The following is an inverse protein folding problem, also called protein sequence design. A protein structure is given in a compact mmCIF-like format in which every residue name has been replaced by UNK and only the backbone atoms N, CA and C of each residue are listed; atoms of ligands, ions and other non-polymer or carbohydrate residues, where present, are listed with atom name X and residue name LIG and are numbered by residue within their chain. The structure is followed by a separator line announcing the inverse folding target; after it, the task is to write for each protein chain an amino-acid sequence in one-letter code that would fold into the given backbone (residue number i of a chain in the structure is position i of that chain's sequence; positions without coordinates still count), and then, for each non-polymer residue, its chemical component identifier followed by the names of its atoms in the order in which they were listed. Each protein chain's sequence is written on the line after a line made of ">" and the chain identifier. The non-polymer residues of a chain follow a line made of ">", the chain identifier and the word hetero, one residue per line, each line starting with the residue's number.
data_IF_843233992172
#
_entry.id   IF_843233992172
#
_cell.length_a   1.000
_cell.length_b   1.000
_cell.length_c   1.000
_cell.angle_alpha   90.00
_cell.angle_beta   90.00
_cell.angle_gamma   90.00
#
_symmetry.space_group_name_H-M   'P 1'
#
loop_
_entity.id
_entity.type
_entity.pdbx_description
1 polymer ?
#
# COMPACT_ATOMS: atom_id res chain seq x y z
N UNK A 1 85.39 50.17 -28.34
CA UNK A 1 85.41 50.56 -30.01
C UNK A 1 85.79 49.69 -30.94
N UNK A 2 84.75 49.25 -31.47
CA UNK A 2 85.34 48.33 -33.10
C UNK A 2 85.96 46.92 -32.76
N UNK A 3 84.98 45.47 -33.50
CA UNK A 3 84.90 45.25 -34.52
C UNK A 3 85.94 44.71 -35.28
N UNK A 4 85.33 43.64 -36.08
CA UNK A 4 85.88 42.61 -36.76
C UNK A 4 86.49 41.09 -36.46
N UNK A 5 86.31 40.39 -37.06
CA UNK A 5 86.35 39.85 -38.42
C UNK A 5 85.68 38.30 -38.77
N UNK A 6 85.08 38.25 -39.93
CA UNK A 6 84.79 37.36 -41.01
C UNK A 6 85.29 36.23 -40.98
N UNK A 7 85.04 34.79 -40.74
CA UNK A 7 85.72 33.44 -41.51
C UNK A 7 84.33 32.27 -41.77
N UNK A 8 83.92 32.18 -42.75
CA UNK A 8 83.33 31.09 -43.57
C UNK A 8 83.69 29.90 -43.93
N UNK A 9 83.68 28.80 -44.62
CA UNK A 9 83.67 27.60 -45.61
C UNK A 9 83.81 26.53 -45.35
N UNK A 10 83.85 25.25 -45.86
CA UNK A 10 82.94 24.70 -46.07
C UNK A 10 82.48 23.24 -46.30
N UNK A 11 81.53 22.21 -46.90
CA UNK A 11 81.34 22.23 -47.99
C UNK A 11 80.44 20.88 -47.78
N UNK A 12 80.24 20.01 -48.89
CA UNK A 12 78.67 19.85 -49.24
C UNK A 12 78.11 18.43 -49.33
N UNK A 13 77.23 18.30 -50.63
CA UNK A 13 76.08 18.32 -51.34
C UNK A 13 74.48 17.57 -50.92
N UNK A 14 73.71 18.20 -51.25
CA UNK A 14 72.13 17.71 -51.35
C UNK A 14 72.19 15.81 -51.91
N UNK A 15 71.23 15.20 -51.12
CA UNK A 15 69.71 14.30 -52.03
C UNK A 15 69.19 13.63 -51.27
N UNK A 16 68.07 13.73 -51.16
CA UNK A 16 66.76 12.53 -51.24
C UNK A 16 66.18 12.08 -50.22
N UNK A 17 65.08 12.00 -49.60
CA UNK A 17 63.74 11.64 -49.41
C UNK A 17 63.78 10.64 -48.49
N UNK A 18 63.42 10.91 -47.17
CA UNK A 18 62.37 9.60 -46.51
C UNK A 18 61.23 10.39 -46.14
N UNK A 19 60.11 10.47 -46.24
CA UNK A 19 58.79 10.86 -45.90
C UNK A 19 58.35 9.76 -44.94
N UNK A 20 57.91 10.70 -43.84
CA UNK A 20 57.44 10.30 -42.45
C UNK A 20 56.20 10.53 -42.21
N UNK A 21 55.15 9.50 -42.87
CA UNK A 21 53.52 9.75 -42.56
C UNK A 21 53.25 9.87 -41.96
N UNK A 22 52.77 11.36 -41.40
CA UNK A 22 51.86 11.67 -39.86
C UNK A 22 50.42 11.08 -39.85
N UNK A 23 50.17 10.23 -39.08
CA UNK A 23 48.96 9.17 -38.45
C UNK A 23 48.13 10.63 -37.65
N UNK A 24 47.31 11.11 -38.68
CA UNK A 24 46.31 11.57 -37.98
C UNK A 24 45.32 11.11 -37.06
N UNK A 25 45.86 11.08 -35.71
CA UNK A 25 44.77 10.64 -34.61
C UNK A 25 43.87 11.76 -34.50
N UNK A 26 42.03 11.04 -35.21
CA UNK A 26 41.05 12.16 -34.66
C UNK A 26 40.37 12.54 -33.53
N UNK A 27 40.71 13.18 -32.93
CA UNK A 27 40.12 13.50 -31.97
C UNK A 27 39.28 14.81 -32.15
N UNK A 28 38.08 14.77 -32.46
CA UNK A 28 37.26 15.57 -32.43
C UNK A 28 35.89 14.84 -32.47
N UNK A 29 35.21 14.99 -31.24
CA UNK A 29 33.63 15.05 -30.74
C UNK A 29 32.78 14.96 -29.25
N UNK A 30 34.38 15.40 -28.65
CA UNK A 30 33.56 15.30 -27.18
C UNK A 30 33.72 16.64 -26.52
N UNK A 31 34.11 17.59 -27.63
CA UNK A 31 34.22 19.06 -27.11
C UNK A 31 32.19 19.48 -26.98
N UNK A 32 31.75 19.18 -27.65
CA UNK A 32 30.46 20.37 -28.47
C UNK A 32 29.43 20.05 -27.37
N UNK A 33 29.14 18.67 -26.64
CA UNK A 33 27.92 18.27 -25.82
C UNK A 33 28.10 19.05 -24.57
N UNK A 34 29.55 19.73 -24.17
CA UNK A 34 29.38 20.72 -22.79
C UNK A 34 29.20 22.23 -23.18
N UNK A 35 29.41 22.11 -24.60
CA UNK A 35 29.03 23.62 -25.20
C UNK A 35 28.02 24.24 -25.11
N UNK A 36 27.22 22.96 -25.46
CA UNK A 36 25.68 23.03 -26.38
C UNK A 36 25.59 22.90 -24.28
N UNK A 37 25.48 22.58 -23.37
CA UNK A 37 24.60 22.82 -22.08
C UNK A 37 24.99 23.98 -21.97
N UNK A 38 26.39 24.47 -21.92
CA UNK A 38 26.05 25.79 -20.93
C UNK A 38 26.02 27.34 -21.63
N UNK A 39 25.68 26.66 -23.51
CA UNK A 39 24.97 27.83 -24.12
C UNK A 39 23.24 27.89 -23.54
N UNK A 40 22.65 26.74 -23.47
CA UNK A 40 21.33 26.67 -22.96
C UNK A 40 21.05 27.52 -21.79
N UNK A 41 22.15 26.93 -20.36
CA UNK A 41 21.58 27.42 -18.92
C UNK A 41 22.53 28.65 -19.71
N UNK A 42 23.44 29.91 -20.19
CA UNK A 42 23.23 31.29 -20.41
C UNK A 42 22.24 31.72 -21.16
N UNK A 43 21.52 31.47 -21.85
CA UNK A 43 19.88 31.69 -22.33
C UNK A 43 18.78 31.79 -21.46
N UNK A 44 18.52 30.54 -20.72
CA UNK A 44 18.09 30.00 -19.91
C UNK A 44 17.91 31.24 -18.72
N UNK A 45 19.16 32.03 -17.86
CA UNK A 45 19.87 32.70 -17.28
C UNK A 45 19.18 34.30 -17.82
N UNK A 46 19.43 34.62 -19.22
CA UNK A 46 19.31 35.88 -20.12
C UNK A 46 17.47 36.25 -19.52
N UNK A 47 17.18 35.08 -20.14
CA UNK A 47 15.35 34.68 -19.81
C UNK A 47 14.91 34.98 -18.67
N UNK A 48 15.62 34.61 -17.57
CA UNK A 48 15.17 34.82 -16.34
C UNK A 48 15.56 35.86 -15.60
N UNK A 49 16.28 36.35 -16.44
CA UNK A 49 16.57 37.88 -15.83
C UNK A 49 15.57 39.12 -16.05
N UNK A 50 14.74 38.98 -17.24
CA UNK A 50 13.72 39.80 -17.44
C UNK A 50 12.68 39.36 -16.27
N UNK A 51 11.76 40.81 -15.74
CA UNK A 51 11.04 40.94 -14.80
C UNK A 51 9.64 40.64 -15.07
N UNK A 52 9.67 40.35 -16.61
CA UNK A 52 8.04 40.15 -17.07
C UNK A 52 7.84 38.73 -17.26
N UNK A 53 9.07 37.95 -18.17
CA UNK A 53 8.96 36.35 -18.22
C UNK A 53 8.57 35.47 -16.54
N UNK A 54 9.72 36.07 -15.78
CA UNK A 54 9.42 36.05 -14.12
C UNK A 54 7.93 35.94 -13.77
N UNK A 55 7.49 36.90 -14.09
CA UNK A 55 6.12 37.43 -13.62
C UNK A 55 5.14 36.86 -14.21
N UNK A 56 5.12 36.14 -15.45
CA UNK A 56 4.36 35.60 -16.51
C UNK A 56 4.56 34.00 -16.08
N UNK A 57 5.98 33.45 -15.74
CA UNK A 57 6.26 32.29 -15.41
C UNK A 57 5.41 32.06 -13.88
N UNK A 58 5.59 33.13 -13.15
CA UNK A 58 4.63 33.01 -11.86
C UNK A 58 3.52 32.81 -12.06
N UNK A 59 2.72 33.22 -12.63
CA UNK A 59 1.14 33.31 -12.86
C UNK A 59 0.69 32.42 -13.00
N UNK A 60 1.59 31.74 -14.71
CA UNK A 60 1.24 30.35 -14.92
C UNK A 60 1.23 29.15 -13.99
N UNK A 61 2.65 29.24 -13.23
CA UNK A 61 3.06 28.51 -11.87
C UNK A 61 1.28 27.90 -10.95
N UNK A 62 1.31 29.51 -10.54
CA UNK A 62 0.05 29.45 -9.73
C UNK A 62 -1.38 29.04 -10.13
N UNK A 63 -1.39 29.41 -11.85
CA UNK A 63 -2.80 28.62 -12.41
C UNK A 63 -2.95 27.03 -12.48
N UNK A 64 -1.56 26.28 -12.51
CA UNK A 64 -1.36 25.41 -13.10
C UNK A 64 -1.12 24.26 -11.39
N UNK A 65 -0.21 25.13 -10.43
CA UNK A 65 -0.83 24.51 -8.86
C UNK A 65 -1.87 24.40 -8.14
N UNK A 66 -3.16 25.65 -8.48
CA UNK A 66 -4.63 25.73 -8.66
C UNK A 66 -5.10 24.54 -9.18
N UNK A 67 -5.23 23.85 -10.63
CA UNK A 67 -5.31 23.10 -10.85
C UNK A 67 -4.93 21.67 -10.47
N UNK A 68 -3.89 21.51 -10.32
CA UNK A 68 -3.00 20.09 -9.39
C UNK A 68 -3.59 20.27 -8.15
N UNK A 69 -4.04 21.39 -7.28
CA UNK A 69 -4.69 21.61 -6.37
C UNK A 69 -6.45 20.78 -6.03
N UNK A 70 -7.24 21.34 -6.97
CA UNK A 70 -8.53 21.12 -7.37
C UNK A 70 -8.47 19.72 -7.52
N UNK A 71 -7.49 18.60 -8.77
CA UNK A 71 -7.62 17.86 -8.91
C UNK A 71 -7.78 16.77 -8.13
N UNK A 72 -5.99 17.04 -6.97
CA UNK A 72 -5.64 16.25 -6.24
C UNK A 72 -6.46 16.16 -5.36
N UNK A 73 -6.98 17.39 -4.67
CA UNK A 73 -7.73 17.38 -3.24
C UNK A 73 -9.24 16.97 -4.27
N UNK A 74 -10.10 16.55 -5.45
CA UNK A 74 -11.21 16.06 -5.88
C UNK A 74 -10.79 14.70 -5.39
N UNK A 75 -9.73 14.21 -6.25
CA UNK A 75 -9.38 12.75 -6.44
C UNK A 75 -9.50 12.19 -4.60
N UNK A 76 -9.12 12.70 -3.36
CA UNK A 76 -9.04 12.29 -2.30
C UNK A 76 -10.36 12.21 -1.83
N UNK A 77 -11.61 12.61 -2.37
CA UNK A 77 -12.95 12.57 -2.20
C UNK A 77 -13.96 11.39 -3.16
N UNK A 78 -13.72 11.62 -4.16
CA UNK A 78 -14.28 11.18 -5.20
C UNK A 78 -13.26 10.05 -6.23
N UNK A 79 -12.11 10.04 -5.56
CA UNK A 79 -11.18 9.08 -6.38
C UNK A 79 -11.57 7.51 -7.05
N UNK A 80 -12.19 7.06 -5.97
CA UNK A 80 -12.94 5.72 -5.87
C UNK A 80 -13.08 5.41 -7.27
N UNK A 81 -15.04 5.94 -7.66
CA UNK A 81 -15.41 5.74 -9.02
C UNK A 81 -13.97 6.67 -10.05
N UNK A 82 -13.76 7.78 -10.12
CA UNK A 82 -12.63 7.94 -11.56
C UNK A 82 -11.25 6.95 -11.43
N UNK A 83 -11.12 6.24 -10.56
CA UNK A 83 -10.08 5.20 -10.42
C UNK A 83 -10.59 4.39 -11.41
N UNK A 84 -12.23 3.62 -11.31
CA UNK A 84 -12.35 2.71 -11.57
C UNK A 84 -12.54 2.97 -13.00
N UNK A 85 -13.40 4.57 -13.52
CA UNK A 85 -13.65 4.70 -14.72
C UNK A 85 -12.41 4.50 -15.75
N UNK A 86 -11.36 5.01 -14.99
CA UNK A 86 -9.80 5.02 -15.86
C UNK A 86 -9.36 3.64 -16.22
N UNK A 87 -9.32 2.15 -15.55
CA UNK A 87 -9.04 1.29 -14.87
C UNK A 87 -9.74 0.82 -16.14
N UNK A 88 -11.14 0.98 -16.40
CA UNK A 88 -12.20 -0.03 -17.24
C UNK A 88 -12.26 0.84 -18.58
N UNK A 89 -11.04 1.84 -18.61
CA UNK A 89 -11.29 2.47 -20.12
C UNK A 89 -10.84 1.50 -21.35
N UNK A 90 -11.67 1.37 -22.21
CA UNK A 90 -11.72 0.30 -23.39
C UNK A 90 -12.37 -0.82 -23.17
N UNK A 91 -12.87 -0.98 -22.04
CA UNK A 91 -13.78 -2.48 -21.56
C UNK A 91 -15.11 -2.51 -21.46
N UNK A 92 -15.79 -0.97 -21.37
CA UNK A 92 -17.21 -1.20 -20.96
C UNK A 92 -17.58 0.03 -22.14
N UNK A 93 -18.95 -0.51 -23.23
CA UNK A 93 -19.24 0.78 -24.01
C UNK A 93 -20.17 1.85 -23.06
N UNK A 94 -20.25 1.87 -21.93
CA UNK A 94 -20.64 2.89 -21.13
C UNK A 94 -19.76 4.10 -20.89
N UNK A 95 -20.04 4.84 -21.66
CA UNK A 95 -19.62 6.66 -21.03
C UNK A 95 -20.15 7.04 -19.75
N UNK A 96 -19.27 6.59 -18.95
CA UNK A 96 -19.19 7.39 -17.42
C UNK A 96 -18.46 8.42 -17.19
N UNK A 97 -19.65 9.92 -16.39
CA UNK A 97 -18.87 10.99 -16.45
C UNK A 97 -17.52 10.77 -15.15
N UNK A 98 -16.54 11.40 -15.28
CA UNK A 98 -15.78 11.74 -14.78
C UNK A 98 -16.14 12.71 -12.80
N UNK A 99 -16.31 12.23 -11.87
CA UNK A 99 -16.27 13.04 -10.98
C UNK A 99 -15.49 13.83 -10.29
N UNK A 100 -14.69 13.91 -10.96
CA UNK A 100 -13.63 15.18 -10.59
C UNK A 100 -13.66 16.21 -10.88
N UNK A 101 -13.74 17.65 -9.81
CA UNK A 101 -13.66 19.31 -10.26
C UNK A 101 -13.52 19.22 -11.49
N UNK A 102 -12.56 18.92 -11.85
CA UNK A 102 -11.80 19.53 -13.47
C UNK A 102 -11.85 17.96 -14.68
N UNK A 103 -13.22 17.47 -14.18
CA UNK A 103 -13.60 16.11 -14.93
C UNK A 103 -12.25 15.15 -15.61
N UNK A 104 -12.33 14.42 -17.06
CA UNK A 104 -11.13 13.84 -17.19
C UNK A 104 -9.76 14.23 -17.06
N UNK A 105 -9.40 15.26 -16.85
CA UNK A 105 -8.23 15.65 -16.68
C UNK A 105 -7.96 15.89 -15.29
N UNK A 106 -8.85 16.53 -14.81
CA UNK A 106 -8.74 16.13 -13.48
C UNK A 106 -8.49 14.73 -12.33
N UNK A 107 -8.99 13.93 -13.04
CA UNK A 107 -9.21 12.49 -12.65
C UNK A 107 -7.99 11.69 -13.25
N UNK A 108 -7.57 12.10 -14.22
CA UNK A 108 -6.15 11.59 -14.85
C UNK A 108 -4.55 12.26 -13.65
N UNK A 109 -5.27 13.06 -13.46
CA UNK A 109 -3.93 14.11 -12.18
C UNK A 109 -4.28 13.34 -11.28
N UNK A 110 -5.00 13.35 -10.49
CA UNK A 110 -5.71 12.47 -9.43
C UNK A 110 -4.79 11.59 -9.24
N UNK A 111 -5.36 9.97 -10.24
CA UNK A 111 -4.87 9.03 -10.29
C UNK A 111 -3.10 8.83 -10.53
N UNK A 112 -2.40 9.87 -11.76
CA UNK A 112 -1.08 9.86 -11.03
C UNK A 112 -0.66 10.44 -9.79
N UNK A 113 -1.15 11.35 -9.72
CA UNK A 113 -0.64 11.74 -8.51
C UNK A 113 -0.98 11.45 -6.71
N UNK A 114 -2.25 11.18 -6.82
CA UNK A 114 -2.65 10.17 -5.52
C UNK A 114 -2.87 8.58 -5.37
N UNK A 115 -3.30 8.31 -6.57
CA UNK A 115 -2.87 7.28 -6.58
C UNK A 115 -1.84 6.49 -6.75
N UNK A 116 -1.00 6.66 -8.12
CA UNK A 116 0.36 6.21 -8.18
C UNK A 116 1.41 6.76 -7.83
N UNK A 117 0.83 7.73 -6.89
CA UNK A 117 2.33 8.74 -6.24
C UNK A 117 2.14 8.45 -5.19
N UNK A 118 2.30 9.35 -4.16
CA UNK A 118 2.39 9.52 -2.84
C UNK A 118 0.83 10.00 -1.73
N UNK A 119 -0.43 9.64 -2.42
CA UNK A 119 -1.66 9.77 -1.77
C UNK A 119 -2.11 11.33 -1.46
N UNK A 120 -2.22 11.46 -0.24
CA UNK A 120 -2.59 12.54 0.40
C UNK A 120 -1.27 13.45 0.78
N UNK A 121 0.08 12.57 0.23
CA UNK A 121 0.94 13.66 0.46
C UNK A 121 1.65 13.99 -0.74
N UNK A 122 0.93 13.64 -2.27
CA UNK A 122 0.89 14.66 -3.20
C UNK A 122 0.18 16.38 -3.28
N UNK A 123 -0.45 16.42 -2.12
CA UNK A 123 -0.93 18.45 -2.25
C UNK A 123 0.82 18.87 -1.88
N UNK A 124 1.87 18.37 -1.32
CA UNK A 124 3.22 18.58 -1.42
C UNK A 124 3.29 19.68 -2.83
N UNK A 125 2.96 18.75 -4.35
CA UNK A 125 3.62 19.31 -5.39
C UNK A 125 2.56 20.41 -5.65
N UNK A 126 1.34 20.91 -5.18
CA UNK A 126 0.93 22.02 -5.75
C UNK A 126 1.41 23.10 -4.59
N UNK A 127 1.05 22.90 -3.26
CA UNK A 127 1.65 23.83 -2.50
C UNK A 127 2.90 24.17 -2.83
N UNK A 128 4.16 23.34 -2.75
CA UNK A 128 5.10 23.82 -3.32
C UNK A 128 5.09 24.59 -4.85
N UNK A 129 4.55 24.09 -5.64
CA UNK A 129 4.80 24.93 -6.92
C UNK A 129 3.82 26.49 -6.83
N UNK A 130 3.03 26.34 -6.18
CA UNK A 130 2.00 27.74 -6.07
C UNK A 130 3.03 28.71 -4.69
N UNK A 131 4.05 28.41 -3.81
CA UNK A 131 4.76 29.15 -3.06
C UNK A 131 6.26 29.80 -3.94
N UNK A 132 6.33 28.28 -5.37
CA UNK A 132 7.27 29.30 -6.16
C UNK A 132 6.70 29.66 -7.07
N UNK A 133 5.11 29.80 -7.32
CA UNK A 133 5.00 30.92 -8.21
C UNK A 133 4.23 32.20 -7.87
N UNK A 134 4.15 32.23 -6.97
CA UNK A 134 4.04 33.17 -5.68
C UNK A 134 5.47 34.00 -5.33
N UNK A 135 6.84 33.33 -5.30
CA UNK A 135 7.87 33.71 -5.31
C UNK A 135 8.21 34.70 -6.37
N UNK A 136 7.97 34.07 -7.42
CA UNK A 136 8.54 34.81 -8.54
C UNK A 136 7.39 35.91 -9.44
N UNK A 137 6.14 35.74 -9.01
CA UNK A 137 4.67 36.60 -9.12
C UNK A 137 5.18 37.94 -8.69
N UNK A 138 5.88 37.97 -6.89
CA UNK A 138 5.84 38.80 -6.23
C UNK A 138 7.28 39.65 -5.55
N UNK A 139 8.06 39.04 -5.80
CA UNK A 139 9.80 38.70 -5.65
C UNK A 139 10.30 38.95 -4.63
N UNK A 140 9.10 38.20 -3.53
CA UNK A 140 8.98 38.61 -1.76
C UNK A 140 8.92 37.35 -1.38
N UNK A 141 9.81 36.80 -0.81
CA UNK A 141 10.17 35.23 0.04
C UNK A 141 9.20 35.60 1.55
N UNK A 142 8.19 35.04 0.80
CA UNK A 142 7.05 34.74 2.39
C UNK A 142 7.31 33.76 3.35
N UNK A 143 8.02 32.55 2.62
CA UNK A 143 8.15 31.38 3.79
C UNK A 143 10.13 31.10 3.03
N UNK A 144 10.98 31.10 4.43
CA UNK A 144 11.73 30.52 4.32
C UNK A 144 12.05 29.38 2.97
N UNK A 145 12.10 29.01 2.00
CA UNK A 145 11.74 28.14 0.84
C UNK A 145 12.49 26.58 1.43
N UNK A 146 13.74 26.47 1.80
CA UNK A 146 14.57 25.70 2.03
C UNK A 146 13.87 24.97 3.41
N UNK A 147 13.18 26.01 4.17
CA UNK A 147 12.92 25.25 5.57
C UNK A 147 10.93 24.51 5.02
N UNK A 148 10.34 25.08 4.01
CA UNK A 148 9.31 24.76 3.93
C UNK A 148 9.57 23.41 3.04
N UNK A 149 10.11 23.42 1.91
CA UNK A 149 10.65 22.56 1.27
C UNK A 149 10.77 21.15 1.70
N UNK A 150 11.95 21.06 2.77
CA UNK A 150 12.13 20.07 3.53
C UNK A 150 10.99 19.52 4.37
N UNK A 151 10.26 20.62 5.16
CA UNK A 151 8.71 20.00 5.68
C UNK A 151 8.03 19.24 5.37
N UNK A 152 7.59 19.96 3.91
CA UNK A 152 6.55 19.28 3.22
C UNK A 152 6.95 18.64 2.47
N UNK A 153 8.48 17.90 2.01
CA UNK A 153 8.36 16.89 1.59
C UNK A 153 8.72 15.71 2.14
N UNK A 154 9.29 15.50 3.43
CA UNK A 154 8.57 14.57 4.79
C UNK A 154 7.62 14.26 5.24
N UNK A 155 6.41 15.29 5.04
CA UNK A 155 4.86 15.14 5.20
C UNK A 155 4.53 14.21 4.15
N UNK A 156 4.95 15.08 3.00
CA UNK A 156 4.37 14.02 1.46
C UNK A 156 5.24 12.78 1.36
N UNK A 157 6.45 12.19 1.99
CA UNK A 157 6.74 11.07 2.00
C UNK A 157 5.90 10.14 3.31
N UNK A 158 6.12 10.57 5.23
CA UNK A 158 5.66 10.20 5.83
C UNK A 158 4.22 10.30 5.88
N UNK A 159 3.54 10.98 5.93
CA UNK A 159 1.93 10.89 6.07
C UNK A 159 1.17 9.71 5.31
N UNK A 160 1.57 9.65 4.30
CA UNK A 160 0.90 8.43 3.27
C UNK A 160 1.20 7.13 4.24
N UNK A 161 2.69 6.99 4.18
CA UNK A 161 3.25 5.86 5.13
C UNK A 161 2.73 5.38 6.51
N UNK A 162 2.73 6.49 7.51
CA UNK A 162 2.01 6.41 8.24
C UNK A 162 0.59 6.00 8.66
N UNK A 163 -0.36 6.46 7.94
CA UNK A 163 -1.51 6.58 7.51
C UNK A 163 -1.92 4.42 7.07
N UNK A 164 -0.37 3.98 6.20
CA UNK A 164 -0.39 3.24 5.80
C UNK A 164 -0.49 2.30 6.91
N UNK A 165 0.22 2.64 7.60
CA UNK A 165 1.01 1.67 8.79
C UNK A 165 0.01 1.57 9.98
N UNK A 166 -0.60 2.94 10.18
CA UNK A 166 -2.16 2.39 11.10
C UNK A 166 -3.04 1.91 11.01
N UNK A 167 -3.41 1.81 9.56
CA UNK A 167 -4.44 1.17 9.02
C UNK A 167 -4.20 -0.25 8.55
N UNK A 168 -2.68 -1.04 8.20
CA UNK A 168 -2.56 -1.86 7.63
C UNK A 168 -3.47 -3.27 8.51
N UNK A 169 -3.75 -4.03 8.25
CA UNK A 169 -4.20 -5.45 9.03
C UNK A 169 -3.03 -6.23 9.24
N UNK A 170 -2.85 -7.30 10.03
CA UNK A 170 -1.69 -8.14 9.56
C UNK A 170 -2.45 -9.53 9.07
N UNK A 171 -2.89 -9.16 7.47
CA UNK A 171 -3.19 -10.43 6.15
C UNK A 171 -1.43 -10.85 6.56
N UNK A 172 -1.77 -12.27 6.02
CA UNK A 172 -1.05 -13.41 5.53
C UNK A 172 0.14 -12.77 5.09
N UNK A 173 1.24 -13.37 5.15
CA UNK A 173 2.98 -13.02 4.63
C UNK A 173 3.52 -13.16 3.23
N UNK A 174 2.24 -13.98 2.20
CA UNK A 174 2.39 -13.47 0.78
C UNK A 174 1.79 -12.33 0.05
N UNK A 175 0.75 -11.77 0.38
CA UNK A 175 0.24 -10.51 0.03
C UNK A 175 1.12 -9.33 -0.36
N UNK A 176 1.23 -8.21 -1.03
CA UNK A 176 1.62 -6.91 -0.86
C UNK A 176 0.91 -5.89 0.26
N UNK A 177 1.74 -5.11 0.74
CA UNK A 177 1.61 -4.91 2.00
C UNK A 177 -0.08 -3.90 1.45
N UNK A 178 -0.97 -4.09 2.25
CA UNK A 178 -2.01 -3.71 1.75
C UNK A 178 -2.55 -2.47 3.52
N UNK A 179 -3.53 -1.60 2.74
CA UNK A 179 -4.18 -0.53 3.87
C UNK A 179 -5.67 -0.90 3.43
N UNK A 180 -6.76 -0.62 4.41
CA UNK A 180 -8.09 -0.55 5.01
C UNK A 180 -8.17 0.78 4.19
N UNK A 181 -7.57 1.55 4.15
CA UNK A 181 -7.85 3.47 3.41
C UNK A 181 -7.79 2.91 2.21
N UNK A 182 -8.56 3.34 1.60
CA UNK A 182 -8.70 3.67 -0.26
C UNK A 182 -6.96 3.91 -0.69
N UNK A 183 -6.96 3.08 -1.78
CA UNK A 183 -5.13 3.53 -2.52
C UNK A 183 -4.95 4.59 -2.92
N UNK A 184 -6.10 5.55 -2.80
CA UNK A 184 -6.08 7.08 -3.14
C UNK A 184 -5.04 8.01 -2.50
N UNK A 185 -5.77 7.77 -1.26
CA UNK A 185 -4.81 8.20 0.08
C UNK A 185 -3.75 7.53 0.39
N UNK A 186 -3.30 6.80 0.74
CA UNK A 186 -2.12 5.88 1.36
C UNK A 186 -1.09 6.34 -0.48
N UNK A 187 -1.22 5.62 -1.46
CA UNK A 187 -1.05 6.21 -2.51
C UNK A 187 0.07 4.69 -2.46
N UNK A 188 0.37 4.77 -3.85
CA UNK A 188 1.30 3.29 -4.41
C UNK A 188 2.84 3.57 -3.08
N UNK A 189 2.80 4.57 -3.40
CA UNK A 189 4.70 4.91 -2.71
C UNK A 189 4.39 4.94 -1.24
N UNK A 190 3.13 5.28 -0.35
CA UNK A 190 3.30 4.66 0.78
C UNK A 190 2.99 3.57 1.56
N UNK A 191 2.14 2.72 0.61
CA UNK A 191 1.85 1.42 0.58
C UNK A 191 3.48 0.16 0.33
N UNK A 192 4.09 0.96 -0.95
CA UNK A 192 5.57 0.63 -0.90
C UNK A 192 6.49 0.85 0.01
N UNK A 193 6.39 1.98 0.79
CA UNK A 193 7.35 2.05 2.21
C UNK A 193 6.88 1.24 3.29
N UNK A 194 5.44 1.08 3.52
CA UNK A 194 4.67 -0.07 4.42
C UNK A 194 5.10 -1.40 4.03
N UNK A 195 5.28 -2.05 3.07
CA UNK A 195 5.63 -2.90 2.83
C UNK A 195 6.93 -3.46 2.78
N UNK A 196 8.17 -2.17 2.42
CA UNK A 196 9.73 -1.95 3.16
C UNK A 196 9.89 -1.97 4.23
N UNK A 197 8.93 -1.30 5.14
CA UNK A 197 9.57 -1.28 6.40
C UNK A 197 9.36 -2.74 7.19
N UNK A 198 8.02 -2.82 6.81
CA UNK A 198 7.34 -4.02 7.68
C UNK A 198 7.83 -5.51 6.94
N UNK A 199 8.81 -5.53 5.93
CA UNK A 199 9.59 -6.39 5.51
C UNK A 199 11.43 -6.51 6.32
N UNK A 200 11.82 -5.10 6.50
CA UNK A 200 12.95 -5.19 7.15
C UNK A 200 12.72 -4.90 8.54
N UNK A 201 12.23 -4.26 9.27
CA UNK A 201 11.75 -4.39 10.84
C UNK A 201 10.76 -4.92 11.13
N UNK A 202 9.75 -5.70 10.70
CA UNK A 202 8.74 -5.98 11.58
C UNK A 202 7.13 -4.87 11.65
N UNK A 203 6.40 -5.20 12.27
CA UNK A 203 5.18 -4.38 12.85
C UNK A 203 5.97 -3.73 13.69
N UNK A 204 6.55 -3.69 14.82
CA UNK A 204 7.42 -3.12 16.20
C UNK A 204 8.28 -2.07 15.61
N UNK A 205 9.27 -2.73 14.90
CA UNK A 205 10.62 -2.06 14.47
C UNK A 205 9.91 -0.83 13.53
N UNK A 206 9.25 -1.02 12.61
CA UNK A 206 8.21 0.22 12.15
C UNK A 206 7.94 1.52 12.67
N UNK A 207 6.74 0.59 13.51
CA UNK A 207 6.35 1.52 14.29
C UNK A 207 7.23 2.81 14.93
N UNK A 208 8.32 2.42 15.61
CA UNK A 208 9.58 3.28 16.32
C UNK A 208 10.11 3.72 15.35
N UNK A 209 10.37 3.16 14.42
CA UNK A 209 10.78 4.52 13.02
C UNK A 209 10.24 5.49 12.49
N UNK A 210 9.03 5.44 12.47
CA UNK A 210 8.14 6.33 12.48
C UNK A 210 8.16 7.03 13.57
N UNK A 211 8.20 6.85 14.54
CA UNK A 211 8.15 7.74 15.74
C UNK A 211 9.84 8.53 16.07
N UNK A 212 10.59 7.54 15.18
CA UNK A 212 12.13 8.16 15.61
C UNK A 212 12.26 9.65 14.61
N UNK A 213 11.36 9.07 13.61
CA UNK A 213 11.86 10.16 12.28
C UNK A 213 10.89 11.24 12.40
N UNK A 214 9.93 11.36 12.83
CA UNK A 214 9.12 12.47 13.14
C UNK A 214 9.76 12.98 14.30
N UNK A 215 10.25 12.34 15.50
CA UNK A 215 11.01 13.33 16.72
C UNK A 215 12.10 13.90 15.87
N UNK A 216 13.26 13.24 15.22
CA UNK A 216 14.35 13.73 14.54
C UNK A 216 13.73 14.83 13.70
N UNK A 217 12.79 14.65 12.97
CA UNK A 217 12.25 16.09 11.76
C UNK A 217 11.94 17.38 12.88
N UNK A 218 11.19 16.70 14.46
CA UNK A 218 10.48 17.75 14.68
C UNK A 218 11.26 18.73 15.84
N UNK A 219 12.69 18.07 15.94
CA UNK A 219 13.66 18.78 17.05
C UNK A 219 14.65 19.27 15.99
N UNK A 220 14.77 19.23 14.63
CA UNK A 220 15.93 19.67 14.11
C UNK A 220 14.87 21.05 13.17
N UNK A 221 13.53 20.86 12.78
CA UNK A 221 12.96 22.02 12.17
C UNK A 221 11.95 23.03 13.28
N UNK A 222 11.70 22.19 14.02
CA UNK A 222 10.94 23.01 15.21
C UNK A 222 11.18 23.03 17.08
N UNK A 223 12.69 23.62 16.84
CA UNK A 223 13.36 22.96 18.27
C UNK A 223 12.43 23.87 19.44
N UNK A 224 11.39 24.58 19.29
CA UNK A 224 10.39 25.39 20.85
C UNK A 224 9.69 24.34 21.40
N UNK A 225 8.88 23.36 20.02
CA UNK A 225 7.99 22.61 20.12
C UNK A 225 8.69 21.51 20.97
N UNK A 226 10.28 21.24 19.93
CA UNK A 226 10.88 20.24 20.80
C UNK A 226 11.43 20.13 22.23
N UNK A 227 11.45 21.39 22.67
CA UNK A 227 11.97 21.51 24.27
C UNK A 227 10.04 21.64 24.85
N UNK A 228 9.08 22.01 24.74
CA UNK A 228 7.72 21.95 25.20
C UNK A 228 7.48 20.77 25.50
N UNK A 229 7.72 19.34 24.62
CA UNK A 229 7.00 18.24 24.33
C UNK A 229 8.26 17.32 25.05
N UNK A 230 9.83 17.52 25.27
CA UNK A 230 10.59 17.63 26.11
C UNK A 230 10.51 17.50 27.65
N UNK A 231 10.01 18.84 28.20
CA UNK A 231 9.43 19.01 29.15
C UNK A 231 8.26 18.29 29.63
N UNK A 232 7.38 18.00 28.86
CA UNK A 232 6.25 17.42 29.27
C UNK A 232 6.53 16.07 29.16
N UNK A 233 7.01 15.26 28.50
CA UNK A 233 7.98 14.46 28.79
C UNK A 233 8.42 13.71 30.34
N UNK A 234 9.37 14.83 29.99
CA UNK A 234 10.33 14.37 31.39
C UNK A 234 9.48 14.55 32.56
N UNK A 235 8.01 15.80 32.48
CA UNK A 235 7.33 15.65 33.89
C UNK A 235 6.38 14.68 34.21
N UNK A 236 6.09 13.82 32.96
CA UNK A 236 5.51 12.47 32.62
C UNK A 236 6.20 11.27 33.58
N UNK A 237 7.69 11.28 33.02
CA UNK A 237 8.64 10.37 33.47
C UNK A 237 8.53 10.16 35.23
N UNK A 238 8.68 11.88 35.73
CA UNK A 238 8.91 12.40 37.14
C UNK A 238 8.16 12.17 37.75
N UNK A 239 6.78 11.78 37.27
CA UNK A 239 5.49 11.43 38.11
C UNK A 239 5.53 10.27 38.07
N UNK A 240 5.83 9.85 37.17
CA UNK A 240 5.53 8.33 36.87
C UNK A 240 6.75 7.16 37.59
N UNK A 241 8.67 7.76 37.97
CA UNK A 241 8.87 7.84 38.97
C UNK A 241 8.41 8.05 40.61
N UNK A 242 7.93 8.95 40.73
CA UNK A 242 7.84 9.76 41.96
C UNK A 242 6.50 8.33 42.43
N UNK A 243 5.55 7.77 41.42
CA UNK A 243 4.42 7.12 41.76
C UNK A 243 5.20 5.47 42.16
N UNK A 244 6.31 5.43 41.36
CA UNK A 244 6.97 3.84 41.54
C UNK A 244 7.90 4.22 42.90
N UNK A 245 8.36 5.01 43.41
CA UNK A 245 8.79 4.93 44.55
C UNK A 245 8.24 5.57 45.68
N UNK A 246 6.59 5.93 45.61
CA UNK A 246 5.55 5.85 46.66
C UNK A 246 5.11 4.19 46.63
N UNK A 247 4.68 3.45 45.67
CA UNK A 247 4.53 2.62 45.67
C UNK A 247 5.70 1.62 46.48
N UNK A 248 6.59 1.82 46.34
CA UNK A 248 7.58 0.65 47.01
C UNK A 248 7.96 1.23 48.50
N UNK A 249 7.77 2.37 48.55
CA UNK A 249 7.88 3.05 49.69
C UNK A 249 6.51 2.39 50.99
N UNK A 250 6.03 2.54 50.23
CA UNK A 250 4.24 1.47 50.90
C UNK A 250 4.37 0.25 51.31
N UNK A 251 4.79 -0.19 49.63
CA UNK A 251 5.31 -1.69 50.62
C UNK A 251 6.55 -1.89 51.36
N UNK A 252 7.15 -1.06 51.44
CA UNK A 252 8.63 -1.23 52.39
C UNK A 252 8.19 -0.69 53.91
N UNK A 253 7.14 -0.08 53.97
CA UNK A 253 6.42 0.23 55.76
C UNK A 253 5.54 -1.18 55.77
N UNK A 254 4.46 -1.40 54.61
CA UNK A 254 4.09 -2.75 55.22
C UNK A 254 4.79 -3.96 55.72
N UNK A 255 5.93 -3.74 55.10
CA UNK A 255 6.67 -5.48 55.58
C UNK A 255 7.44 -5.42 57.10
N UNK A 256 7.68 -3.98 56.96
CA UNK A 256 8.30 -3.56 58.65
C UNK A 256 6.76 -3.46 59.31
N UNK A 257 5.79 -2.66 59.01
CA UNK A 257 4.61 -2.85 60.17
C UNK A 257 4.26 -4.87 60.25
N UNK A 258 4.60 -5.41 59.15
CA UNK A 258 4.25 -7.50 59.60
C UNK A 258 5.57 -7.34 60.25
N UNK A 259 6.69 -7.08 60.06
CA UNK A 259 7.77 -7.88 60.93
C UNK A 259 7.78 -7.29 62.33
N UNK A 260 7.52 -5.86 62.67
CA UNK A 260 6.90 -5.28 63.65
C UNK A 260 6.14 -6.16 64.83
N UNK A 261 4.90 -6.56 63.46
CA UNK A 261 3.52 -7.24 64.56
C UNK A 261 4.28 -8.48 65.17
N UNK A 262 5.32 -9.15 64.07
CA UNK A 262 6.09 -10.85 64.07
C UNK A 262 6.77 -10.50 65.46
N UNK A 263 7.11 -9.28 65.82
CA UNK A 263 8.25 -9.12 67.11
C UNK A 263 7.33 -9.42 68.05
N UNK A 264 6.35 -8.76 68.40
CA UNK A 264 5.41 -8.71 69.46
C UNK A 264 5.50 -9.76 70.23
N UNK A 265 5.18 -11.03 69.76
CA UNK A 265 4.29 -11.96 69.98
C UNK A 265 5.82 -12.91 70.45
N UNK A 266 6.17 -12.85 71.53
CA UNK A 266 7.07 -13.78 72.56
C UNK A 266 6.53 -13.60 73.84
N UNK A 267 5.65 -15.03 74.15
CA UNK A 267 5.63 -15.25 76.06
C UNK A 267 4.65 -14.79 76.76
N UNK A 268 4.28 -15.64 77.44
CA UNK A 268 2.77 -16.28 77.43
C UNK A 268 1.39 -16.71 78.69
N UNK A 269 0.74 -17.53 78.14
CA UNK A 269 -0.35 -17.40 79.27
C UNK A 269 -1.61 -16.48 79.49
N UNK A 270 -2.70 -16.76 79.41
CA UNK A 270 -3.50 -17.64 79.69
C UNK A 270 -4.92 -17.89 79.08
N UNK A 271 -5.59 -19.42 79.22
CA UNK A 271 -6.98 -19.53 78.78
C UNK A 271 -8.09 -18.90 78.94
N UNK A 272 -9.12 -19.50 77.89
CA UNK A 272 -10.35 -19.93 77.71
C UNK A 272 -11.64 -19.04 77.73
N UNK A 273 -11.99 -18.80 76.41
CA UNK A 273 -13.02 -19.23 75.73
C UNK A 273 -14.23 -17.62 75.21
N UNK A 274 -14.93 -18.60 74.06
CA UNK A 274 -15.24 -17.52 72.53
C UNK A 274 -16.15 -16.36 72.79
N UNK A 275 -16.18 -15.32 71.93
CA UNK A 275 -17.47 -14.74 71.51
C UNK A 275 -17.53 -15.43 70.63
N UNK A 276 -19.14 -15.29 70.39
CA UNK A 276 -20.36 -15.76 69.80
C UNK A 276 -20.44 -15.53 68.24
N UNK A 277 -20.97 -16.41 67.79
CA UNK A 277 -20.97 -16.08 65.89
C UNK A 277 -22.49 -14.99 65.33
N UNK A 278 -22.96 -14.48 66.25
CA UNK A 278 -23.69 -13.06 66.13
C UNK A 278 -22.82 -11.78 65.68
N UNK A 279 -21.67 -11.56 66.15
CA UNK A 279 -20.24 -10.76 65.76
C UNK A 279 -19.77 -10.71 64.10
N UNK A 280 -19.61 -11.78 63.91
CA UNK A 280 -19.38 -11.97 62.17
C UNK A 280 -20.25 -11.53 61.08
N UNK A 281 -21.36 -11.57 61.70
CA UNK A 281 -22.98 -11.69 60.85
C UNK A 281 -22.88 -10.33 60.47
N UNK A 282 -22.66 -9.01 61.82
CA UNK A 282 -22.88 -7.98 61.69
C UNK A 282 -21.62 -7.25 60.48
N UNK A 283 -20.78 -7.85 60.58
CA UNK A 283 -19.28 -7.05 59.59
C UNK A 283 -19.69 -7.06 58.34
N UNK A 284 -20.25 -8.57 58.03
CA UNK A 284 -20.21 -8.68 56.28
C UNK A 284 -21.84 -7.82 56.30
N UNK A 285 -22.77 -7.58 57.03
CA UNK A 285 -24.04 -6.95 56.23
C UNK A 285 -23.50 -5.82 56.46
N UNK A 286 -22.56 -4.64 57.36
CA UNK A 286 -22.45 -3.73 57.10
C UNK A 286 -21.63 -3.16 55.68
N UNK A 287 -20.40 -4.14 55.63
CA UNK A 287 -19.81 -4.14 54.33
C UNK A 287 -20.69 -4.33 52.72
N UNK A 288 -21.79 -5.11 52.93
CA UNK A 288 -22.56 -5.22 51.93
C UNK A 288 -23.70 -3.96 51.46
N UNK A 289 -23.94 -3.08 52.69
CA UNK A 289 -24.77 -2.01 52.48
C UNK A 289 -24.13 -0.60 52.36
N UNK A 290 -22.42 -0.52 52.24
CA UNK A 290 -21.95 0.60 51.86
C UNK A 290 -21.46 0.22 50.13
N UNK A 291 -21.81 -0.74 49.26
CA UNK A 291 -21.36 -1.30 48.38
C UNK A 291 -22.48 -0.67 47.41
N UNK A 292 -23.69 -0.50 48.24
CA UNK A 292 -24.99 -0.47 47.44
C UNK A 292 -25.72 1.00 47.55
N UNK A 293 -24.97 2.00 48.09
CA UNK A 293 -25.31 3.14 48.52
C UNK A 293 -24.13 4.42 47.28
N UNK A 294 -23.64 3.98 46.20
CA UNK A 294 -21.86 4.43 45.15
C UNK A 294 -23.28 4.44 43.97
N UNK A 295 -23.64 3.70 43.86
CA UNK A 295 -24.69 3.92 42.58
C UNK A 295 -26.46 3.83 42.44
N UNK A 296 -26.52 5.72 42.53
CA UNK A 296 -27.83 6.39 42.19
C UNK A 296 -27.36 7.82 42.55
N UNK A 297 -28.15 8.41 41.49
CA UNK A 297 -28.50 10.22 41.30
C UNK A 297 -27.35 10.75 40.58
N UNK A 298 -27.35 11.69 39.81
CA UNK A 298 -28.52 12.05 39.03
C UNK A 298 -28.03 12.80 38.11
N UNK A 299 -28.02 13.44 36.67
CA UNK A 299 -28.07 14.13 35.92
C UNK A 299 -29.18 14.90 35.40
N UNK A 300 -29.28 16.54 35.85
CA UNK A 300 -30.50 17.05 35.74
C UNK A 300 -30.94 17.76 34.06
N UNK A 301 -31.94 17.40 33.82
CA UNK A 301 -32.57 18.24 32.52
C UNK A 301 -32.10 19.80 32.31
N UNK A 302 -31.85 19.74 30.66
CA UNK A 302 -32.49 21.06 30.50
C UNK A 302 -32.97 21.19 28.93
N UNK A 303 -34.09 21.37 28.62
CA UNK A 303 -35.01 20.76 27.30
C UNK A 303 -34.82 21.55 26.13
N UNK A 304 -35.28 21.27 25.01
CA UNK A 304 -36.43 21.89 24.03
C UNK A 304 -36.89 20.97 23.26
N UNK A 305 -38.33 21.80 22.91
CA UNK A 305 -39.70 21.74 22.15
C UNK A 305 -38.50 21.26 20.72
N UNK A 306 -39.55 20.95 19.37
CA UNK A 306 -40.80 20.21 19.71
C UNK A 306 -40.96 20.20 17.73
N UNK A 307 -42.27 19.86 17.22
CA UNK A 307 -42.77 19.67 16.64
C UNK A 307 -42.50 19.07 15.05
N UNK A 308 -43.96 18.17 14.87
CA UNK A 308 -44.37 17.75 13.47
C UNK A 308 -43.84 16.80 12.42
N UNK A 309 -43.60 15.85 12.04
CA UNK A 309 -44.85 15.16 11.08
C UNK A 309 -45.09 13.87 10.87
N UNK A 310 -46.28 13.57 10.55
CA UNK A 310 -46.90 12.03 10.84
C UNK A 310 -47.04 11.42 9.44
N UNK A 311 -46.89 9.81 9.46
CA UNK A 311 -46.61 9.13 8.35
C UNK A 311 -47.65 9.00 7.71
N UNK A 312 -47.15 8.80 5.98
CA UNK A 312 -48.20 8.62 5.13
C UNK A 312 -48.12 6.89 4.93
N UNK A 313 -49.29 6.14 5.53
CA UNK A 313 -50.34 5.15 4.96
C UNK A 313 -50.19 4.54 3.30
N UNK A 314 -50.17 4.07 2.66
CA UNK A 314 -51.12 3.24 2.04
C UNK A 314 -51.00 1.73 2.07
N UNK A 315 -51.83 0.89 2.55
CA UNK A 315 -52.24 -0.27 2.01
C UNK A 315 -52.76 -0.28 0.34
N UNK A 316 -52.28 -1.26 -0.16
CA UNK A 316 -54.01 -1.96 -0.44
C UNK A 316 -53.49 -3.57 -0.85
N UNK A 317 -54.42 -4.28 -0.59
CA UNK A 317 -54.53 -5.72 -0.53
C UNK A 317 -54.61 -6.45 -2.29
N UNK A 318 -54.29 -7.40 -1.50
CA UNK A 318 -54.72 -8.83 -2.52
C UNK A 318 -53.96 -10.41 -2.02
N UNK A 319 -54.94 -10.74 -1.09
CA UNK A 319 -54.66 -12.19 -0.48
C UNK A 319 -55.20 -13.07 -1.64
N UNK A 320 -55.01 -14.42 -2.30
CA UNK A 320 -55.43 -15.42 -1.90
C UNK A 320 -54.60 -16.80 -2.79
N UNK A 321 -54.11 -17.93 -1.08
CA UNK A 321 -54.87 -19.18 -1.45
C UNK A 321 -53.35 -20.11 -1.69
N UNK A 322 -52.85 -20.52 -0.12
CA UNK A 322 -52.17 -21.63 0.34
C UNK A 322 -52.11 -22.96 -0.79
N UNK A 323 -51.61 -23.77 -0.47
CA UNK A 323 -51.51 -25.31 -0.02
C UNK A 323 -49.99 -25.76 0.45
N UNK A 324 -49.82 -25.84 1.54
CA UNK A 324 -49.35 -27.14 2.01
C UNK A 324 -48.40 -28.54 1.09
N UNK A 325 -46.70 -29.09 2.16
CA UNK A 325 -46.73 -30.06 2.31
C UNK A 325 -45.48 -30.16 1.45
N UNK A 326 -44.05 -31.00 2.01
CA UNK A 326 -44.24 -31.66 2.90
C UNK A 326 -42.07 -31.57 3.27
N UNK A 327 -41.61 -32.39 3.98
CA UNK A 327 -40.10 -32.48 4.28
C UNK A 327 -39.77 -33.17 3.13
N UNK A 328 -38.24 -33.13 3.35
CA UNK A 328 -37.40 -34.51 3.58
C UNK A 328 -36.05 -34.13 2.32
N UNK A 329 -34.76 -33.98 3.35
CA UNK A 329 -33.83 -34.58 4.18
C UNK A 329 -33.04 -35.63 2.89
N UNK A 330 -32.12 -35.49 2.24
CA UNK A 330 -31.15 -36.59 2.40
C UNK A 330 -30.55 -37.20 0.84
N UNK A 331 -29.04 -37.19 1.00
CA UNK A 331 -28.00 -38.43 0.14
C UNK A 331 -27.95 -38.02 -1.28
N UNK A 332 -26.88 -37.60 -1.55
CA UNK A 332 -25.97 -37.83 -2.98
C UNK A 332 -24.17 -38.58 -2.10
N UNK A 333 -24.31 -39.57 -1.82
CA UNK A 333 -22.90 -39.68 -1.37
C UNK A 333 -22.44 -40.99 -2.72
N UNK A 334 -21.49 -40.79 -3.76
CA UNK A 334 -20.86 -41.41 -4.17
C UNK A 334 -20.10 -40.72 -5.18
N UNK A 335 -18.88 -41.07 -5.50
CA UNK A 335 -17.67 -41.86 -5.68
C UNK A 335 -16.68 -41.64 -6.26
N UNK A 336 -15.26 -42.08 -5.13
CA UNK A 336 -14.19 -41.23 -6.20
C UNK A 336 -13.41 -42.72 -5.32
N UNK A 337 -13.49 -43.69 -6.57
CA UNK A 337 -11.88 -45.30 -6.16
C UNK A 337 -11.08 -44.77 -6.46
N UNK A 338 -10.53 -45.26 -4.97
CA UNK A 338 -9.13 -45.74 -5.79
C UNK A 338 -8.57 -46.25 -6.48
N UNK A 339 -6.98 -46.16 -7.29
CA UNK A 339 -6.31 -46.64 -7.91
C UNK A 339 -4.79 -46.46 -7.22
N UNK A 340 -4.14 -47.61 -7.39
CA UNK A 340 -3.16 -48.32 -6.50
C UNK A 340 -1.32 -47.53 -6.95
N UNK A 341 -0.69 -47.26 -5.76
CA UNK A 341 0.62 -47.22 -5.70
C UNK A 341 1.68 -47.91 -6.69
N UNK A 342 2.57 -47.33 -7.18
CA UNK A 342 4.19 -48.10 -7.18
C UNK A 342 5.12 -47.03 -6.98
N UNK A 343 6.25 -47.59 -6.35
CA UNK A 343 7.22 -47.19 -5.82
C UNK A 343 8.57 -47.10 -6.43
N UNK A 344 8.93 -45.74 -6.34
CA UNK A 344 10.44 -45.72 -6.58
C UNK A 344 10.93 -44.78 -5.80
N UNK A 345 11.76 -45.17 -4.49
CA UNK A 345 12.28 -44.70 -3.43
C UNK A 345 13.82 -43.69 -4.05
N UNK A 346 14.15 -42.27 -3.68
CA UNK A 346 15.67 -41.86 -2.88
C UNK A 346 15.07 -40.30 -2.67
N UNK A 347 15.41 -40.53 -1.20
CA UNK A 347 16.52 -39.67 -0.51
C UNK A 347 16.19 -37.70 -1.16
N UNK A 348 15.18 -36.85 -0.93
CA UNK A 348 15.85 -35.24 0.16
C UNK A 348 14.60 -35.47 1.40
N UNK A 349 15.60 -35.16 1.93
CA UNK A 349 15.25 -34.87 3.58
C UNK A 349 15.14 -33.99 3.73
N UNK A 350 13.56 -33.13 3.38
CA UNK A 350 13.18 -31.84 4.28
C UNK A 350 12.75 -32.43 5.21
N UNK A 351 13.45 -32.04 6.37
CA UNK A 351 12.72 -31.54 7.88
C UNK A 351 11.37 -30.96 7.98
N UNK A 352 9.90 -31.99 7.81
CA UNK A 352 8.71 -31.41 7.51
C UNK A 352 7.90 -31.10 9.07
N UNK A 353 8.65 -29.91 9.95
CA UNK A 353 8.47 -29.74 11.12
C UNK A 353 6.51 -29.02 11.01
N UNK A 354 5.27 -30.12 11.22
CA UNK A 354 4.30 -29.83 11.23
C UNK A 354 4.59 -28.95 12.88
N UNK A 355 4.67 -27.63 12.83
CA UNK A 355 4.00 -26.95 14.14
C UNK A 355 2.80 -27.36 14.38
N UNK A 356 2.13 -28.07 15.11
CA UNK A 356 0.88 -28.55 15.47
C UNK A 356 -0.05 -27.54 15.86
N UNK A 357 -0.92 -26.58 15.42
CA UNK A 357 -1.32 -25.15 15.51
C UNK A 357 -2.11 -25.32 17.26
N UNK A 358 -1.64 -24.56 18.17
CA UNK A 358 -1.89 -24.63 19.31
C UNK A 358 -3.45 -24.73 18.86
N UNK A 359 -3.89 -25.42 19.75
CA UNK A 359 -5.86 -25.38 19.97
C UNK A 359 -5.97 -24.32 20.59
N UNK A 360 -6.77 -22.88 20.07
CA UNK A 360 -6.64 -21.97 20.40
C UNK A 360 -8.12 -21.71 21.65
N UNK A 361 -7.63 -21.67 22.96
CA UNK A 361 -8.84 -21.99 24.03
C UNK A 361 -9.87 -21.27 23.72
N UNK A 362 -10.70 -22.62 23.24
CA UNK A 362 -12.38 -22.18 22.44
C UNK A 362 -12.91 -21.60 24.37
N UNK A 363 -13.29 -20.39 24.27
CA UNK A 363 -14.22 -19.96 25.09
C UNK A 363 -15.15 -21.16 25.78
N UNK A 364 -15.47 -21.25 26.76
CA UNK A 364 -16.07 -22.08 27.97
C UNK A 364 -17.67 -21.19 27.33
N UNK A 365 -18.52 -22.36 27.65
CA UNK A 365 -20.11 -21.85 26.68
C UNK A 365 -20.50 -20.81 27.80
N UNK A 366 -20.39 -20.78 29.23
CA UNK A 366 -20.53 -19.56 30.22
C UNK A 366 -19.96 -18.13 29.80
N UNK A 367 -18.41 -18.20 29.04
CA UNK A 367 -17.59 -17.39 28.81
C UNK A 367 -18.32 -16.81 27.52
N UNK A 368 -19.00 -17.64 26.86
CA UNK A 368 -19.69 -16.88 25.31
C UNK A 368 -21.13 -16.09 25.74
N UNK A 369 -21.63 -16.97 26.65
CA UNK A 369 -22.77 -16.45 27.21
C UNK A 369 -22.90 -15.11 28.13
N UNK A 370 -21.78 -14.75 28.72
CA UNK A 370 -21.27 -13.53 28.98
C UNK A 370 -21.16 -12.21 28.24
N UNK A 371 -20.40 -12.86 26.84
CA UNK A 371 -20.10 -12.23 25.96
C UNK A 371 -21.39 -11.54 25.06
N UNK A 372 -22.43 -12.23 24.95
CA UNK A 372 -23.30 -12.02 24.35
C UNK A 372 -24.63 -11.08 25.13
N UNK A 373 -24.50 -11.71 25.83
CA UNK A 373 -25.19 -10.48 27.21
C UNK A 373 -24.60 -9.47 27.09
N UNK A 374 -23.11 -9.03 27.15
CA UNK A 374 -22.45 -7.76 26.94
C UNK A 374 -22.53 -7.24 25.71
N UNK A 375 -22.69 -7.70 24.67
CA UNK A 375 -22.36 -6.77 23.45
C UNK A 375 -23.94 -6.92 23.00
N UNK A 376 -25.28 -7.42 23.30
CA UNK A 376 -26.44 -7.64 22.79
C UNK A 376 -26.69 -8.86 21.13
N UNK A 377 -27.74 -8.90 21.22
CA UNK A 377 -28.33 -10.15 20.52
C UNK A 377 -27.27 -10.99 19.46
N UNK A 378 -26.90 -12.20 19.35
CA UNK A 378 -26.23 -12.99 18.67
C UNK A 378 -26.45 -12.15 16.78
N UNK A 379 -25.61 -11.61 16.37
CA UNK A 379 -25.27 -11.80 15.15
C UNK A 379 -25.59 -11.99 13.92
N UNK A 380 -26.81 -11.98 13.55
CA UNK A 380 -27.49 -13.01 12.50
C UNK A 380 -27.24 -12.52 11.50
N UNK A 381 -25.99 -12.60 10.65
CA UNK A 381 -25.62 -12.44 9.38
C UNK A 381 -26.50 -12.78 8.05
N UNK A 382 -27.63 -12.74 8.48
CA UNK A 382 -28.90 -13.74 7.41
C UNK A 382 -30.04 -11.85 7.31
N UNK A 383 -29.88 -11.29 8.30
CA UNK A 383 -30.46 -10.44 8.27
C UNK A 383 -30.08 -9.15 7.53
N UNK A 384 -28.90 -8.69 6.97
CA UNK A 384 -27.95 -8.43 6.47
C UNK A 384 -28.48 -8.19 4.92
N UNK A 385 -28.40 -9.53 4.50
CA UNK A 385 -28.94 -10.25 2.90
C UNK A 385 -30.07 -10.48 3.30
N UNK A 386 -31.02 -10.44 3.99
CA UNK A 386 -32.41 -10.39 4.04
C UNK A 386 -33.04 -10.30 2.79
N UNK A 387 -32.84 -9.12 2.28
CA UNK A 387 -33.38 -8.92 0.57
C UNK A 387 -32.33 -9.51 -0.62
N UNK A 388 -31.18 -9.84 -0.09
CA UNK A 388 -30.50 -10.37 -1.43
C UNK A 388 -31.30 -11.00 -2.40
N UNK A 389 -30.67 -11.11 -3.65
CA UNK A 389 -31.51 -11.96 -4.58
C UNK A 389 -30.65 -12.05 -5.46
N UNK A 390 -30.39 -13.67 -5.94
CA UNK A 390 -29.11 -14.18 -6.40
C UNK A 390 -29.13 -13.74 -8.45
N UNK A 391 -28.13 -12.62 -8.95
CA UNK A 391 -28.84 -12.80 -9.84
C UNK A 391 -29.03 -13.85 -11.03
N UNK A 392 -30.44 -13.47 -11.65
CA UNK A 392 -30.15 -14.44 -12.78
C UNK A 392 -29.36 -14.50 -13.98
N UNK A 393 -29.10 -15.71 -14.48
CA UNK A 393 -27.90 -16.23 -15.29
C UNK A 393 -28.22 -15.52 -16.98
N UNK A 394 -29.61 -14.83 -16.82
CA UNK A 394 -30.69 -14.10 -17.89
C UNK A 394 -29.19 -12.73 -18.55
N UNK A 395 -28.53 -12.13 -17.00
CA UNK A 395 -28.10 -10.70 -16.84
C UNK A 395 -26.57 -10.79 -18.02
N UNK A 396 -26.37 -12.13 -18.12
CA UNK A 396 -25.12 -12.77 -18.64
C UNK A 396 -25.20 -12.34 -20.40
N UNK A 397 -24.12 -11.51 -21.03
CA UNK A 397 -24.54 -11.33 -22.60
C UNK A 397 -24.26 -12.70 -23.26
N UNK A 398 -25.17 -13.12 -24.07
CA UNK A 398 -24.80 -13.99 -24.64
C UNK A 398 -24.07 -13.74 -25.80
N UNK A 399 -22.77 -14.55 -26.27
CA UNK A 399 -21.59 -14.11 -27.07
C UNK A 399 -21.93 -15.63 -28.39
N UNK A 400 -22.72 -16.51 -28.03
CA UNK A 400 -22.97 -17.48 -29.12
C UNK A 400 -22.05 -18.25 -28.42
N UNK A 401 -22.04 -19.65 -29.92
CA UNK A 401 -21.46 -20.82 -29.49
C UNK A 401 -19.87 -20.78 -29.91
N UNK A 402 -19.62 -19.85 -30.18
CA UNK A 402 -18.03 -19.51 -30.21
C UNK A 402 -17.21 -20.32 -31.19
N UNK A 403 -18.11 -20.96 -31.66
CA UNK A 403 -17.95 -21.85 -33.52
C UNK A 403 -16.76 -20.15 -34.35
N UNK A 404 -16.22 -20.10 -34.31
CA UNK A 404 -15.45 -19.69 -35.40
C UNK A 404 -14.91 -21.00 -36.06
N UNK A 405 -15.51 -21.15 -36.70
CA UNK A 405 -15.35 -22.61 -37.76
C UNK A 405 -14.21 -22.14 -38.71
N UNK A 406 -13.07 -21.96 -38.22
CA UNK A 406 -11.48 -22.23 -39.33
C UNK A 406 -11.54 -23.67 -40.11
N UNK A 407 -12.05 -23.20 -41.82
CA UNK A 407 -12.28 -24.08 -42.58
C UNK A 407 -11.01 -25.14 -42.52
N UNK A 408 -11.47 -26.44 -43.27
CA UNK A 408 -10.33 -27.53 -43.27
C UNK A 408 -9.35 -26.92 -44.25
N UNK A 409 -9.94 -26.05 -45.89
CA UNK A 409 -8.79 -25.65 -46.63
C UNK A 409 -7.83 -24.03 -45.80
N UNK A 410 -8.69 -23.82 -45.00
CA UNK A 410 -7.38 -22.56 -44.36
C UNK A 410 -6.15 -23.22 -43.52
N UNK A 411 -6.84 -24.54 -42.85
CA UNK A 411 -6.02 -25.50 -41.67
C UNK A 411 -4.78 -26.15 -42.91
N UNK A 412 -5.33 -26.31 -44.20
CA UNK A 412 -4.69 -26.95 -44.71
C UNK A 412 -3.35 -26.19 -45.48
N UNK A 413 -3.78 -24.70 -46.03
CA UNK A 413 -3.08 -23.91 -46.15
C UNK A 413 -2.02 -22.97 -45.01
N UNK A 414 -2.23 -22.99 -43.78
CA UNK A 414 -1.76 -22.55 -42.84
C UNK A 414 -0.52 -23.52 -42.75
N UNK A 415 -1.21 -24.65 -42.78
CA UNK A 415 0.00 -26.17 -42.51
C UNK A 415 1.39 -26.66 -43.71
N UNK A 416 0.78 -25.78 -45.02
CA UNK A 416 2.20 -25.99 -45.78
C UNK A 416 2.53 -24.33 -45.73
N UNK A 417 2.36 -23.32 -45.39
CA UNK A 417 3.11 -22.11 -44.55
C UNK A 417 3.77 -23.04 -43.80
N UNK A 418 3.94 -23.17 -42.79
CA UNK A 418 4.35 -23.94 -41.72
C UNK A 418 5.78 -24.68 -42.35
N UNK A 419 5.30 -25.45 -43.12
CA UNK A 419 6.60 -26.76 -43.45
C UNK A 419 7.31 -25.95 -44.55
N UNK A 420 6.85 -25.30 -45.23
CA UNK A 420 7.92 -24.04 -46.01
C UNK A 420 8.67 -22.92 -45.40
N UNK A 421 7.90 -22.53 -44.15
CA UNK A 421 8.81 -21.49 -43.85
C UNK A 421 9.88 -22.64 -42.50
N UNK A 422 9.67 -23.36 -42.13
CA UNK A 422 10.70 -24.69 -41.35
C UNK A 422 11.74 -25.21 -42.51
N UNK A 423 11.49 -25.14 -43.33
CA UNK A 423 12.19 -25.82 -44.75
C UNK A 423 13.21 -24.99 -45.25
N UNK A 424 12.78 -23.37 -45.23
CA UNK A 424 13.79 -22.39 -45.28
C UNK A 424 15.20 -22.16 -44.11
N UNK A 425 14.60 -22.22 -42.97
CA UNK A 425 15.39 -22.39 -41.20
C UNK A 425 16.13 -23.67 -41.82
N UNK A 426 16.35 -24.79 -42.29
CA UNK A 426 16.75 -26.09 -42.47
C UNK A 426 16.03 -26.66 -41.37
N UNK A 427 15.18 -26.82 -40.99
CA UNK A 427 14.36 -27.48 -40.09
C UNK A 427 13.63 -28.70 -40.56
N UNK A 428 13.65 -29.99 -41.05
CA UNK A 428 12.73 -30.94 -41.69
C UNK A 428 11.94 -31.52 -40.40
N UNK A 429 10.82 -31.48 -41.14
CA UNK A 429 9.41 -31.75 -39.62
C UNK A 429 9.39 -33.24 -40.04
N UNK A 430 8.86 -34.30 -39.73
CA UNK A 430 8.55 -35.68 -39.77
C UNK A 430 6.86 -36.01 -39.97
N UNK A 431 6.38 -35.04 -39.07
CA UNK A 431 4.79 -34.74 -38.77
C UNK A 431 3.94 -33.98 -38.68
N UNK A 432 3.37 -32.84 -38.69
CA UNK A 432 2.15 -32.26 -38.46
C UNK A 432 0.69 -32.28 -37.80
N UNK A 433 0.65 -32.14 -36.77
CA UNK A 433 -0.89 -31.93 -36.36
C UNK A 433 -1.47 -31.09 -35.81
N UNK A 434 -2.96 -30.39 -36.38
CA UNK A 434 -3.35 -29.08 -35.66
C UNK A 434 -5.08 -29.66 -34.77
N UNK A 435 -4.78 -28.42 -33.90
CA UNK A 435 -5.64 -29.07 -32.75
C UNK A 435 -6.65 -27.36 -32.83
N UNK A 436 -7.45 -27.01 -33.18
CA UNK A 436 -8.15 -25.86 -33.31
C UNK A 436 -9.18 -25.19 -32.20
N UNK A 437 -8.50 -24.45 -31.29
CA UNK A 437 -8.94 -23.85 -29.90
C UNK A 437 -9.58 -22.72 -30.04
N UNK A 438 -10.64 -21.88 -29.36
CA UNK A 438 -11.16 -20.83 -29.71
C UNK A 438 -10.92 -19.43 -30.08
N UNK A 439 -9.53 -19.30 -29.75
CA UNK A 439 -8.84 -17.79 -29.59
C UNK A 439 -7.36 -18.45 -30.74
N UNK A 440 -6.87 -19.73 -30.44
CA UNK A 440 -5.41 -20.14 -31.45
C UNK A 440 -5.92 -21.32 -31.51
N UNK A 441 -4.85 -22.24 -32.65
CA UNK A 441 -4.89 -23.32 -32.91
C UNK A 441 -3.72 -23.62 -33.01
N UNK A 442 -3.62 -24.65 -31.90
CA UNK A 442 -2.30 -25.44 -31.51
C UNK A 442 -1.83 -26.48 -33.07
N UNK A 443 -0.61 -26.03 -33.60
CA UNK A 443 0.10 -27.41 -34.17
C UNK A 443 1.12 -27.69 -33.50
N UNK A 444 1.13 -28.94 -33.50
CA UNK A 444 2.00 -29.83 -32.79
C UNK A 444 2.99 -30.48 -34.15
N UNK A 445 4.45 -30.27 -33.72
CA UNK A 445 5.12 -30.52 -34.60
C UNK A 445 6.16 -31.59 -33.98
N UNK A 446 6.58 -32.77 -34.79
CA UNK A 446 8.00 -33.29 -34.99
C UNK A 446 8.87 -33.22 -35.45
N UNK A 447 9.84 -32.73 -35.22
CA UNK A 447 11.15 -32.92 -36.08
C UNK A 447 11.75 -34.27 -36.59
N UNK A 448 12.43 -34.04 -37.55
CA UNK A 448 13.37 -35.28 -37.93
C UNK A 448 14.05 -35.24 -37.48
N UNK A 449 15.05 -36.98 -36.93
CA UNK A 449 16.30 -37.04 -35.98
C UNK A 449 17.15 -36.13 -36.25
N UNK A 450 17.71 -35.57 -35.21
CA UNK A 450 18.74 -35.04 -35.44
C UNK A 450 19.12 -33.54 -35.18
N UNK A 451 17.38 -33.07 -35.20
CA UNK A 451 17.64 -31.56 -35.42
C UNK A 451 16.87 -31.10 -33.45
N UNK A 452 17.90 -30.56 -33.22
CA UNK A 452 17.91 -30.50 -31.47
C UNK A 452 16.55 -29.34 -31.64
N UNK A 453 15.75 -29.53 -30.22
CA UNK A 453 14.68 -28.58 -29.97
C UNK A 453 14.94 -26.78 -29.51
N UNK A 454 16.13 -26.73 -29.05
CA UNK A 454 16.48 -25.43 -28.97
C UNK A 454 16.94 -24.95 -30.18
N UNK A 455 17.21 -24.95 -31.24
CA UNK A 455 17.05 -24.62 -32.61
C UNK A 455 15.96 -23.82 -32.89
N UNK A 456 14.46 -24.56 -32.60
CA UNK A 456 13.57 -23.68 -33.03
C UNK A 456 13.09 -23.02 -32.10
N UNK A 457 13.42 -23.37 -31.20
CA UNK A 457 12.76 -22.18 -29.84
C UNK A 457 13.97 -20.61 -30.22
N UNK A 458 14.83 -21.00 -30.30
CA UNK A 458 15.89 -19.80 -30.78
C UNK A 458 15.47 -18.85 -32.06
N UNK A 459 14.91 -19.67 -32.73
CA UNK A 459 14.48 -19.12 -33.95
C UNK A 459 12.53 -18.48 -33.98
N UNK A 460 12.29 -18.77 -32.58
CA UNK A 460 10.79 -18.57 -32.87
C UNK A 460 10.32 -17.21 -33.24
N UNK A 461 11.32 -15.94 -32.99
CA UNK A 461 11.11 -14.56 -33.55
C UNK A 461 10.76 -14.72 -35.02
N UNK A 462 11.88 -15.18 -35.59
CA UNK A 462 12.17 -15.19 -37.11
C UNK A 462 11.30 -16.09 -37.82
N UNK A 463 10.39 -17.08 -37.19
CA UNK A 463 9.39 -18.35 -37.78
C UNK A 463 8.05 -17.45 -37.60
N UNK A 464 7.87 -16.49 -36.57
CA UNK A 464 6.34 -15.83 -36.24
C UNK A 464 6.71 -14.53 -37.50
N UNK A 465 7.55 -13.86 -38.23
CA UNK A 465 8.01 -13.14 -38.82
C UNK A 465 7.25 -13.80 -40.23
N UNK A 466 7.73 -14.65 -40.42
CA UNK A 466 7.85 -15.21 -41.93
C UNK A 466 6.38 -16.13 -42.03
N UNK A 467 5.42 -16.20 -41.00
CA UNK A 467 4.30 -16.83 -40.81
C UNK A 467 2.80 -16.00 -41.40
#
# INVERSE_FOLDING_TARGET
>A
MAKNILLKDQKPPTKGKATKTSRRRSASKKQNATRFQFRLFSQIQEIWADERTRSVLGLCSLGMSLVFALSIFSALFTGAPDIRIIQNSGLTEELEAYHNILGSLGAHIGYLFARQGLGIGSLAVPFLLGLLGLRWLTDRTFLPFAKTFRLTAFLSMFLPWALAFLTHSPEELSLPASSELNDYITGAGGLWLLGQSLQFLGTTGSGLTLVFAVSIMLAYNTPLLWKRLGHRAGAWFQSAEESMMEEDAMDEAAMKQAAVATATESTPNDSSSPPSAEERIKNVLLASEEEAAAQKTDVVHVPLEGDVMEPFNNTDDNAAKAKTSDQEASAVTESISNLESEDTSKEDKVEFEVKQAREEETLSEEQLQDLVEEFGEEYDPTLDLGRFQLPNVDKLVDHGDGKNRVTDEELQQNKENILRTLANFKIEVSKITAEVGPTVTLYEIVPAPGIRISKIKNLEDDIALSL
#
